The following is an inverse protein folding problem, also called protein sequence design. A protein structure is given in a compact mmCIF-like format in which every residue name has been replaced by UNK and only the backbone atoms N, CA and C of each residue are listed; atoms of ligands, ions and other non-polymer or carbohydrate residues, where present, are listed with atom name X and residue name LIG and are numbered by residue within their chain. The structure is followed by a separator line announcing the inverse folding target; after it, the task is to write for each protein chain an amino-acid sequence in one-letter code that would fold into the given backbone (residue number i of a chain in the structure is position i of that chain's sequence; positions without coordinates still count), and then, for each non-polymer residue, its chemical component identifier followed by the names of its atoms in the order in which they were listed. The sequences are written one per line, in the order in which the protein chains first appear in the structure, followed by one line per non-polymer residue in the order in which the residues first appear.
data_IF_975855067436
#
_entry.id   IF_975855067436
#
_cell.length_a   1.000
_cell.length_b   1.000
_cell.length_c   1.000
_cell.angle_alpha   90.00
_cell.angle_beta   90.00
_cell.angle_gamma   90.00
#
_symmetry.space_group_name_H-M   'P 1'
#
loop_
_entity.id
_entity.type
_entity.pdbx_description
1 polymer ?
#
# COMPACT_ATOMS: atom_id res chain seq x y z
N UNK A 1 -20.31 -0.07 9.37
CA UNK A 1 -20.20 -0.83 8.77
C UNK A 1 -18.79 -1.65 8.63
N UNK A 2 -18.40 -2.45 8.52
CA UNK A 2 -17.00 -3.43 7.69
C UNK A 2 -16.59 -2.71 6.44
N UNK A 3 -15.13 -2.19 6.86
CA UNK A 3 -14.11 -1.56 5.82
C UNK A 3 -13.52 -2.17 5.11
N UNK A 4 -13.73 -2.28 3.90
CA UNK A 4 -12.63 -3.86 3.20
C UNK A 4 -11.53 -3.23 2.75
N UNK A 5 -10.47 -3.30 3.21
CA UNK A 5 -9.32 -3.35 2.39
C UNK A 5 -8.22 -4.14 1.60
N UNK A 6 -8.36 -4.02 0.71
CA UNK A 6 -7.07 -4.88 -0.50
C UNK A 6 -5.88 -5.25 0.71
N UNK A 7 -4.75 -6.11 0.41
CA UNK A 7 -3.69 -6.65 1.06
C UNK A 7 -2.85 -7.26 0.34
N UNK A 8 -1.90 -7.12 0.11
CA UNK A 8 -0.66 -7.46 -0.78
C UNK A 8 0.36 -7.92 -0.16
N UNK A 9 1.42 -8.20 -0.99
CA UNK A 9 2.74 -8.40 -0.44
C UNK A 9 3.69 -7.67 -0.98
N UNK A 10 5.12 -7.21 -0.15
CA UNK A 10 5.74 -5.95 -0.47
C UNK A 10 6.82 -6.92 -1.30
N UNK A 11 6.98 -6.40 -2.48
CA UNK A 11 8.26 -6.98 -3.66
C UNK A 11 9.49 -6.02 -4.23
N UNK A 12 9.05 -4.72 -3.90
CA UNK A 12 9.99 -4.39 -4.06
C UNK A 12 9.44 -2.67 -3.32
N UNK A 13 10.90 -2.05 -3.14
CA UNK A 13 10.76 -0.60 -2.29
C UNK A 13 11.33 0.63 -2.90
N UNK A 14 11.19 1.32 -3.27
CA UNK A 14 12.62 2.39 -3.79
C UNK A 14 11.93 3.47 -2.69
N UNK A 15 13.24 4.17 -2.27
CA UNK A 15 13.33 5.00 -1.33
C UNK A 15 13.93 6.40 -2.17
N UNK A 16 13.23 7.47 -1.73
CA UNK A 16 13.06 8.67 -2.75
C UNK A 16 14.39 9.72 -2.31
N UNK A 17 14.54 9.65 -1.33
CA UNK A 17 15.30 10.60 -0.65
C UNK A 17 14.51 11.77 -0.02
N UNK A 18 13.16 12.30 -0.21
CA UNK A 18 12.46 13.39 -0.24
C UNK A 18 11.90 12.61 0.70
N UNK A 19 12.14 14.21 1.94
CA UNK A 19 11.79 13.93 3.41
C UNK A 19 10.94 15.18 4.01
N UNK A 20 9.71 14.43 4.94
CA UNK A 20 8.92 15.54 5.92
C UNK A 20 9.34 15.41 6.78
N UNK A 21 9.27 16.56 7.75
CA UNK A 21 9.54 16.54 9.70
C UNK A 21 8.21 16.39 9.86
N UNK A 22 7.46 15.85 11.26
CA UNK A 22 6.84 15.84 12.17
C UNK A 22 6.55 16.69 12.49
N UNK A 23 6.03 17.43 13.38
CA UNK A 23 6.03 18.18 14.91
C UNK A 23 7.16 17.87 16.12
N UNK A 24 7.08 16.34 16.44
CA UNK A 24 8.25 15.86 17.25
C UNK A 24 9.75 15.83 16.64
N UNK A 25 9.57 16.05 15.50
CA UNK A 25 11.54 16.58 14.59
C UNK A 25 11.63 15.06 14.04
N UNK A 26 10.67 14.50 14.08
CA UNK A 26 11.48 13.29 13.29
C UNK A 26 11.44 12.98 11.81
N UNK A 27 12.50 12.80 11.04
CA UNK A 27 12.06 12.67 9.59
C UNK A 27 11.84 11.50 9.23
N UNK A 28 10.86 11.56 8.28
CA UNK A 28 10.34 10.50 7.66
C UNK A 28 10.57 10.69 5.80
N UNK A 29 11.13 9.75 5.82
CA UNK A 29 11.33 9.51 4.22
C UNK A 29 10.34 9.13 3.38
N UNK A 30 10.07 9.67 2.25
CA UNK A 30 9.00 9.14 1.04
C UNK A 30 9.88 7.72 0.50
N UNK A 31 9.02 6.74 0.91
CA UNK A 31 9.28 5.33 -0.10
C UNK A 31 8.45 5.09 -0.71
N UNK A 32 8.36 4.30 -2.26
CA UNK A 32 7.32 3.92 -3.24
C UNK A 32 7.63 2.75 -3.26
N UNK A 33 6.88 1.73 -2.60
CA UNK A 33 6.52 0.57 -2.37
C UNK A 33 5.68 -0.32 -3.38
N UNK A 34 6.53 -1.29 -4.03
CA UNK A 34 5.74 -1.88 -5.35
C UNK A 34 5.04 -3.48 -4.80
N UNK A 35 3.55 -3.56 -4.54
CA UNK A 35 3.33 -4.50 -4.00
C UNK A 35 1.91 -5.31 -4.68
N UNK A 36 2.67 -6.79 -4.71
CA UNK A 36 1.63 -7.49 -5.16
C UNK A 36 0.14 -8.08 -4.70
N UNK A 37 -1.16 -7.61 -5.06
CA UNK A 37 -2.25 -7.66 -4.50
C UNK A 37 -2.82 -9.44 -4.73
N UNK A 38 -3.11 -9.81 -3.25
CA UNK A 38 -3.49 -11.17 -3.07
C UNK A 38 -4.71 -11.01 -2.48
N UNK A 39 -5.52 -10.45 -2.12
CA UNK A 39 -6.78 -10.53 -1.08
C UNK A 39 -7.61 -9.33 -0.48
N UNK A 40 -8.20 -9.42 0.05
CA UNK A 40 -9.02 -8.65 1.28
C UNK A 40 -8.55 -9.11 2.46
N UNK A 41 -8.40 -8.17 3.29
CA UNK A 41 -8.12 -8.27 4.54
C UNK A 41 -9.14 -9.25 5.44
N UNK A 42 -8.59 -10.41 6.16
CA UNK A 42 -9.40 -11.12 6.79
C UNK A 42 -10.52 -10.61 7.82
N UNK A 43 -10.63 -9.09 7.96
CA UNK A 43 -11.59 -8.42 8.41
C UNK A 43 -13.35 -8.66 7.65
N UNK A 44 -12.93 -8.28 6.21
CA UNK A 44 -13.93 -8.61 5.94
C UNK A 44 -13.80 -10.17 5.02
N UNK A 45 -14.00 -11.03 5.56
CA UNK A 45 -13.94 -12.45 4.96
C UNK A 45 -14.81 -12.86 3.79
N UNK A 46 -16.44 -12.00 3.19
CA UNK A 46 -16.59 -12.58 2.27
C UNK A 46 -16.67 -11.84 0.86
N UNK A 47 -15.55 -10.39 1.12
CA UNK A 47 -14.78 -9.67 -0.36
C UNK A 47 -13.69 -10.60 -1.06
N UNK A 48 -13.99 -11.16 -2.33
CA UNK A 48 -13.44 -11.60 -3.01
C UNK A 48 -12.92 -10.89 -4.19
N UNK A 49 -11.04 -10.85 -4.41
CA UNK A 49 -10.87 -9.75 -5.18
C UNK A 49 -10.62 -10.34 -6.59
N UNK A 50 -11.58 -9.44 -7.50
CA UNK A 50 -11.61 -9.42 -8.45
C UNK A 50 -10.18 -10.41 -9.45
N UNK A 51 -10.58 -10.69 -10.49
CA UNK A 51 -9.24 -11.64 -10.85
C UNK A 51 -8.31 -10.87 -11.82
N UNK A 52 -9.06 -10.26 -12.41
CA UNK A 52 -8.46 -8.94 -13.10
C UNK A 52 -7.05 -8.40 -11.93
N UNK A 53 -7.32 -8.00 -10.90
CA UNK A 53 -6.22 -7.78 -9.82
C UNK A 53 -5.52 -8.08 -8.88
N UNK A 54 -5.44 -9.80 -9.18
CA UNK A 54 -4.91 -10.72 -8.33
C UNK A 54 -3.86 -10.57 -8.96
N UNK A 55 -2.78 -10.79 -8.57
CA UNK A 55 -1.47 -10.93 -8.36
C UNK A 55 -0.75 -9.60 -9.34
N UNK A 56 -1.64 -8.51 -9.66
CA UNK A 56 -1.47 -7.26 -10.02
C UNK A 56 -0.03 -6.60 -9.23
N UNK A 57 0.82 -5.70 -9.52
CA UNK A 57 1.60 -4.80 -9.60
C UNK A 57 0.84 -3.67 -8.87
N UNK A 58 1.00 -2.85 -8.14
CA UNK A 58 0.43 -1.67 -7.85
C UNK A 58 1.63 -0.72 -6.49
N UNK A 59 1.57 0.51 -7.06
CA UNK A 59 2.97 1.08 -6.16
C UNK A 59 2.08 1.99 -4.87
N UNK A 60 2.92 1.65 -3.75
CA UNK A 60 2.13 2.38 -2.83
C UNK A 60 3.14 3.81 -2.34
N UNK A 61 2.83 4.88 -2.13
CA UNK A 61 3.35 5.92 -1.19
C UNK A 61 3.53 6.02 0.33
N UNK A 62 4.33 5.75 0.62
CA UNK A 62 4.35 5.80 2.10
C UNK A 62 5.52 6.99 2.66
N UNK A 63 5.25 7.33 3.80
CA UNK A 63 6.49 8.13 4.29
C UNK A 63 6.89 6.70 5.26
N UNK A 64 8.42 6.55 5.42
CA UNK A 64 8.64 5.70 6.33
C UNK A 64 9.94 6.54 7.38
N UNK A 65 9.81 5.86 8.66
CA UNK A 65 10.70 6.76 9.49
C UNK A 65 12.35 6.00 9.85
N UNK A 66 12.01 4.45 9.60
CA UNK A 66 12.69 3.41 9.97
C UNK A 66 12.94 1.95 9.06
N UNK A 67 14.61 1.32 8.77
CA UNK A 67 14.25 0.74 7.87
C UNK A 67 13.05 -0.47 7.88
N UNK A 68 12.85 -0.82 8.99
CA UNK A 68 11.62 -2.35 9.07
C UNK A 68 10.61 -2.04 8.59
N UNK A 69 10.14 -0.85 7.93
CA UNK A 69 8.82 -0.18 7.45
C UNK A 69 9.11 -0.94 5.77
N UNK A 70 10.29 -0.88 5.41
CA UNK A 70 10.71 -1.41 4.21
C UNK A 70 11.20 -2.47 3.42
N UNK A 71 10.98 -3.40 4.90
CA UNK A 71 11.22 -5.20 4.45
C UNK A 71 10.62 -5.75 3.21
N UNK A 72 10.93 -6.28 2.84
CA UNK A 72 10.36 -7.19 1.28
C UNK A 72 9.37 -8.35 1.77
N UNK A 73 8.52 -8.80 1.17
CA UNK A 73 7.85 -10.02 1.30
C UNK A 73 6.89 -9.43 2.46
N UNK A 74 6.74 -8.82 3.25
CA UNK A 74 6.06 -8.25 4.47
C UNK A 74 4.38 -7.57 3.77
N UNK A 75 3.16 -7.76 4.53
CA UNK A 75 2.05 -7.98 3.99
C UNK A 75 1.78 -6.28 3.89
N UNK A 76 1.73 -5.95 3.25
CA UNK A 76 1.05 -4.25 2.94
C UNK A 76 -0.84 -4.47 3.03
N UNK A 77 -1.26 -3.26 4.12
CA UNK A 77 -2.62 -3.22 4.02
C UNK A 77 -3.14 -2.34 3.13
N UNK A 78 -3.89 -1.59 1.84
CA UNK A 78 -4.05 -0.45 1.65
C UNK A 78 -5.18 0.33 2.49
N UNK A 79 -5.26 1.72 2.49
CA UNK A 79 -5.99 2.22 2.58
C UNK A 79 -7.43 2.22 2.27
N UNK A 80 -8.92 2.65 3.20
CA UNK A 80 -9.73 2.41 2.14
C UNK A 80 -9.94 3.43 1.20
N UNK A 81 -9.42 4.16 1.13
CA UNK A 81 -9.55 5.12 -0.23
C UNK A 81 -8.95 4.76 -1.37
N UNK A 82 -7.36 3.95 -0.52
CA UNK A 82 -6.78 3.71 -1.86
C UNK A 82 -7.44 2.26 -2.47
N UNK A 83 -7.78 1.37 -1.63
CA UNK A 83 -8.80 0.45 -2.01
C UNK A 83 -9.80 0.18 -3.25
N UNK A 84 -10.47 1.31 -2.71
CA UNK A 84 -11.56 2.06 -3.73
C UNK A 84 -11.02 2.27 -4.85
N UNK A 85 -9.82 3.19 -5.10
CA UNK A 85 -9.09 3.63 -6.43
C UNK A 85 -8.37 2.67 -7.21
N UNK A 86 -8.04 1.20 -6.48
CA UNK A 86 -7.36 0.42 -7.25
C UNK A 86 -9.07 -0.68 -7.55
N UNK A 87 -9.82 -0.79 -7.04
CA UNK A 87 -11.05 -1.32 -7.29
C UNK A 87 -11.62 -0.08 -8.42
N UNK A 88 -11.99 0.47 -8.71
CA UNK A 88 -12.31 1.85 -9.86
C UNK A 88 -11.41 1.49 -10.81
N UNK A 89 -9.78 1.24 -10.63
CA UNK A 89 -9.18 1.42 -11.97
C UNK A 89 -8.94 2.56 -11.54
N UNK A 90 -9.00 3.85 -10.95
CA UNK A 90 -8.49 5.39 -10.96
C UNK A 90 -7.24 5.48 -9.74
N UNK A 91 -6.33 5.97 -10.86
CA UNK A 91 -5.23 6.04 -9.81
C UNK A 91 -5.07 7.35 -8.89
N UNK A 92 -4.19 7.21 -7.63
CA UNK A 92 -4.11 8.49 -6.95
C UNK A 92 -3.08 8.89 -7.12
N UNK A 93 -2.24 10.05 -5.50
CA UNK A 93 -1.25 10.47 -5.40
C UNK A 93 0.02 9.32 -4.59
N UNK A 94 -1.34 8.61 -4.09
CA UNK A 94 -1.02 7.61 -2.68
C UNK A 94 -0.63 5.99 -3.13
N UNK A 95 -1.62 5.87 -4.30
CA UNK A 95 -1.77 4.30 -5.02
C UNK A 95 -1.84 4.44 -6.62
N UNK A 96 -1.12 3.85 -7.06
CA UNK A 96 -0.74 3.61 -8.84
C UNK A 96 -0.33 2.48 -9.55
N UNK A 97 -0.59 2.35 -10.77
CA UNK A 97 -0.16 1.26 -11.50
C UNK A 97 0.55 1.67 -12.69
#
# INVERSE_FOLDING_TARGET
MKVRKIQGITVNVERMGEYITDEEGEKWEKCIFTVELTGFSKRTPNEVLPENLKGKHVKLVRYCLYDWHCKLGVRKTLEPDETEAVLSGKPTDTVFW
#
